data_IF_136766522508
#
_entry.id   IF_136766522508
#
_cell.length_a   1.000
_cell.length_b   1.000
_cell.length_c   1.000
_cell.angle_alpha   90.00
_cell.angle_beta   90.00
_cell.angle_gamma   90.00
#
_symmetry.space_group_name_H-M   'P 1'
#
loop_
_entity.id
_entity.type
_entity.pdbx_description
1 polymer ?
#
# COMPACT_ATOMS: atom_id res chain seq x y z
N UNK A 1 -18.32 -8.17 2.11
CA UNK A 1 -16.62 -7.32 1.31
C UNK A 1 -17.60 -6.01 1.17
N UNK A 2 -19.04 -5.98 0.59
CA UNK A 2 -19.53 -4.40 0.79
C UNK A 2 -19.37 -3.91 2.27
N UNK A 3 -20.02 -4.74 2.98
CA UNK A 3 -20.55 -4.38 4.07
C UNK A 3 -19.47 -3.37 5.25
N UNK A 4 -18.17 -4.16 4.58
CA UNK A 4 -16.91 -3.28 5.03
C UNK A 4 -16.21 -1.98 4.29
N UNK A 5 -16.63 -2.06 3.31
CA UNK A 5 -16.87 -0.52 2.49
C UNK A 5 -17.50 0.42 3.37
N UNK A 6 -19.20 0.06 3.43
CA UNK A 6 -19.76 0.72 4.30
C UNK A 6 -20.05 1.42 5.48
N UNK A 7 -19.19 0.38 6.11
CA UNK A 7 -18.69 0.84 7.43
C UNK A 7 -17.59 1.23 7.37
N UNK A 8 -16.68 1.31 6.84
CA UNK A 8 -15.12 1.84 6.51
C UNK A 8 -15.81 3.90 6.33
N UNK A 9 -16.93 3.85 5.57
CA UNK A 9 -17.41 5.41 5.08
C UNK A 9 -17.88 5.93 6.52
N UNK A 10 -19.29 4.93 6.94
CA UNK A 10 -19.55 5.65 8.14
C UNK A 10 -18.69 5.95 9.24
N UNK A 11 -17.29 5.10 9.44
CA UNK A 11 -16.22 5.84 10.12
C UNK A 11 -15.90 6.75 9.81
N UNK A 12 -15.91 7.47 8.59
CA UNK A 12 -15.59 9.32 7.98
C UNK A 12 -14.53 8.53 7.69
N UNK A 13 -14.04 7.61 6.87
CA UNK A 13 -12.59 7.44 6.05
C UNK A 13 -12.79 8.01 4.51
N UNK A 14 -11.75 8.83 4.39
CA UNK A 14 -11.08 9.52 3.12
C UNK A 14 -10.91 8.45 1.91
N UNK A 15 -10.52 7.55 1.90
CA UNK A 15 -10.12 6.92 0.95
C UNK A 15 -10.21 5.14 1.21
N UNK A 16 -10.71 4.43 0.47
CA UNK A 16 -10.20 3.00 0.24
C UNK A 16 -9.09 2.06 -0.16
N UNK A 17 -8.45 1.85 0.96
CA UNK A 17 -6.71 1.51 0.19
C UNK A 17 -6.65 -0.56 -0.09
N UNK A 18 -6.80 -0.47 -1.78
CA UNK A 18 -7.09 -1.63 -1.81
C UNK A 18 -5.52 -2.66 -1.92
N UNK A 19 -5.58 -3.41 -0.75
CA UNK A 19 -4.55 -4.52 -1.31
C UNK A 19 -3.97 -4.86 -2.63
N UNK A 20 -3.90 -5.31 -3.89
CA UNK A 20 -3.38 -6.44 -4.69
C UNK A 20 -2.50 -6.86 -4.96
N UNK A 21 -1.55 -7.05 -3.62
CA UNK A 21 -0.36 -7.30 -3.85
C UNK A 21 0.00 -9.10 -2.65
N UNK A 22 -1.24 -9.39 -2.27
CA UNK A 22 -2.00 -10.02 -1.39
C UNK A 22 -2.43 -10.85 -1.70
N UNK A 23 -3.13 -11.83 -3.32
CA UNK A 23 -3.87 -12.47 -3.52
C UNK A 23 -3.96 -13.88 -2.90
N UNK A 24 -3.18 -14.64 -2.23
CA UNK A 24 -2.63 -15.57 -1.64
C UNK A 24 -1.49 -15.69 -0.42
N UNK A 25 -1.53 -16.68 0.43
CA UNK A 25 -0.42 -16.83 1.18
C UNK A 25 0.61 -16.77 0.99
N UNK A 26 2.26 -15.94 1.63
CA UNK A 26 3.33 -15.65 1.41
C UNK A 26 3.64 -17.26 1.80
N UNK A 27 4.89 -17.05 1.11
CA UNK A 27 5.90 -17.91 1.37
C UNK A 27 6.84 -17.85 2.39
N UNK A 28 6.51 -17.14 3.62
CA UNK A 28 6.85 -16.75 4.88
C UNK A 28 7.89 -17.90 5.81
N UNK A 29 9.24 -18.37 5.41
CA UNK A 29 9.78 -19.14 6.10
C UNK A 29 9.35 -19.47 7.59
N UNK A 30 9.77 -18.05 8.33
CA UNK A 30 9.71 -17.91 9.60
C UNK A 30 8.60 -18.27 9.89
N UNK A 31 7.14 -17.93 9.36
CA UNK A 31 5.83 -18.30 9.75
C UNK A 31 5.79 -19.62 9.88
N UNK A 32 6.15 -20.32 8.64
CA UNK A 32 6.01 -21.45 8.35
C UNK A 32 6.84 -22.55 8.91
N UNK A 33 7.53 -21.91 9.95
CA UNK A 33 8.58 -22.76 11.40
C UNK A 33 7.90 -22.81 12.09
N UNK A 34 7.32 -21.70 12.59
CA UNK A 34 6.77 -21.33 14.21
C UNK A 34 5.55 -21.08 14.06
N UNK A 35 4.49 -21.27 13.08
CA UNK A 35 3.01 -21.42 12.86
C UNK A 35 3.05 -20.17 13.74
N UNK A 36 3.30 -19.16 13.32
CA UNK A 36 3.00 -17.75 14.12
C UNK A 36 2.43 -16.48 13.56
N UNK A 37 1.35 -17.31 12.38
CA UNK A 37 0.66 -16.26 11.65
C UNK A 37 -0.80 -15.76 12.19
N UNK A 38 -0.85 -14.69 12.02
CA UNK A 38 -2.47 -13.99 12.25
C UNK A 38 -2.81 -13.66 11.19
N UNK A 39 -2.68 -14.33 10.54
CA UNK A 39 -3.36 -13.64 8.56
C UNK A 39 -4.01 -15.15 8.55
N UNK A 40 -5.48 -14.93 8.34
CA UNK A 40 -6.20 -15.52 7.95
C UNK A 40 -6.04 -15.16 6.18
N UNK A 41 -5.21 -16.13 5.32
CA UNK A 41 -4.65 -16.17 4.08
C UNK A 41 -6.03 -16.72 3.64
N UNK A 42 -6.75 -15.85 2.46
CA UNK A 42 -7.62 -16.70 1.80
C UNK A 42 -7.28 -16.23 0.61
N UNK A 43 -7.63 -17.42 -0.48
CA UNK A 43 -6.79 -17.18 -2.07
C UNK A 43 -8.08 -16.55 -2.78
N UNK A 44 -7.82 -15.01 -3.08
CA UNK A 44 -8.42 -14.06 -4.24
C UNK A 44 -7.93 -13.75 -4.95
N UNK A 45 -9.32 -13.87 -6.11
CA UNK A 45 -9.18 -13.35 -7.56
C UNK A 45 -9.35 -12.09 -7.23
N UNK A 46 -8.26 -11.20 -7.76
CA UNK A 46 -8.14 -9.52 -8.07
C UNK A 46 -8.26 -9.07 -8.68
N UNK A 47 -9.02 -8.85 -9.25
CA UNK A 47 -9.27 -8.17 -10.81
C UNK A 47 -9.75 -7.11 -11.09
N UNK A 48 -9.35 -6.38 -11.91
CA UNK A 48 -10.08 -5.17 -12.28
C UNK A 48 -11.47 -4.93 -12.50
N UNK A 49 -12.27 -6.02 -12.37
CA UNK A 49 -13.63 -5.92 -12.52
C UNK A 49 -13.88 -5.69 -11.08
N UNK A 50 -13.38 -6.24 -10.20
CA UNK A 50 -13.64 -6.30 -8.30
C UNK A 50 -13.61 -4.13 -8.54
N UNK A 51 -12.56 -3.99 -9.03
CA UNK A 51 -12.00 -2.64 -8.72
C UNK A 51 -13.66 -1.99 -9.58
N UNK A 52 -14.32 -2.48 -10.62
CA UNK A 52 -15.24 -1.87 -10.65
C UNK A 52 -16.34 -1.55 -9.85
N UNK A 53 -16.57 -2.88 -9.32
CA UNK A 53 -17.79 -3.18 -8.46
C UNK A 53 -17.27 -2.33 -6.70
N UNK A 54 -16.42 -2.22 -6.65
CA UNK A 54 -16.13 -1.54 -5.70
C UNK A 54 -16.18 0.18 -5.91
N UNK A 55 -16.01 0.51 -7.02
CA UNK A 55 -16.38 2.17 -7.33
C UNK A 55 -18.00 1.88 -7.63
N UNK A 56 -18.86 1.01 -7.86
CA UNK A 56 -20.23 0.94 -7.87
C UNK A 56 -21.09 1.38 -6.47
N UNK A 57 -20.36 0.52 -5.56
CA UNK A 57 -20.50 0.54 -4.17
C UNK A 57 -20.06 1.25 -2.66
N UNK A 58 -18.84 2.43 -3.67
CA UNK A 58 -18.19 3.30 -2.87
C UNK A 58 -18.36 4.86 -3.47
N UNK A 59 -18.47 5.69 -2.67
CA UNK A 59 -17.98 7.30 -3.17
C UNK A 59 -16.71 7.73 -2.66
N UNK A 60 -15.92 6.69 -2.27
CA UNK A 60 -14.59 6.96 -1.44
C UNK A 60 -13.80 6.63 -3.03
N UNK A 61 -12.76 7.86 -2.73
CA UNK A 61 -11.44 7.22 -3.72
C UNK A 61 -11.17 6.12 -3.48
N UNK A 62 -10.73 5.21 -4.34
CA UNK A 62 -9.94 3.75 -4.44
C UNK A 62 -8.97 3.56 -4.86
N UNK A 63 -7.93 3.32 -3.71
CA UNK A 63 -6.48 3.29 -4.02
C UNK A 63 -5.49 1.95 -4.32
N UNK A 64 -5.42 1.25 -5.40
CA UNK A 64 -4.28 0.47 -5.18
C UNK A 64 -3.01 0.14 -4.55
N UNK A 65 -3.08 -0.46 -3.87
CA UNK A 65 -1.66 -1.02 -2.91
C UNK A 65 -1.03 -1.81 -3.56
N UNK A 66 0.40 -1.83 -3.97
CA UNK A 66 0.95 -3.16 -4.41
C UNK A 66 1.71 -3.09 -5.95
N UNK A 67 1.65 -1.87 -6.44
CA UNK A 67 1.71 -1.78 -7.71
C UNK A 67 3.31 -2.00 -7.46
N UNK A 68 3.89 -2.85 -8.39
CA UNK A 68 5.34 -3.28 -8.63
C UNK A 68 5.51 -2.91 -10.09
N UNK A 69 5.23 -3.40 -11.11
CA UNK A 69 5.52 -3.05 -12.10
C UNK A 69 5.16 -1.87 -12.96
N UNK A 70 5.43 -1.29 -14.08
CA UNK A 70 5.10 -0.22 -15.02
C UNK A 70 3.58 -0.41 -15.53
N UNK A 71 3.86 -1.64 -15.94
CA UNK A 71 2.63 -1.91 -16.86
C UNK A 71 1.35 -1.88 -15.78
N UNK A 72 1.73 -2.26 -14.42
CA UNK A 72 -0.02 -2.15 -13.50
C UNK A 72 -0.16 -0.92 -13.66
N UNK A 73 0.96 -0.01 -13.41
CA UNK A 73 0.86 1.42 -12.75
C UNK A 73 0.15 1.89 -14.32
N UNK A 74 0.21 1.70 -15.77
CA UNK A 74 -0.45 2.46 -16.54
C UNK A 74 -1.95 1.55 -17.06
N UNK A 75 -2.05 0.55 -16.16
CA UNK A 75 -3.27 0.02 -16.63
C UNK A 75 -4.25 0.74 -15.26
N UNK A 76 -3.70 0.58 -14.15
CA UNK A 76 -4.37 1.37 -12.90
C UNK A 76 -5.21 2.65 -13.77
N UNK A 77 -3.78 3.72 -14.10
CA UNK A 77 -4.18 4.81 -14.64
C UNK A 77 -5.31 4.89 -15.91
N UNK A 78 -4.82 4.00 -16.81
CA UNK A 78 -6.15 3.68 -17.76
C UNK A 78 -7.93 3.30 -17.49
N UNK A 79 -7.65 2.95 -16.23
CA UNK A 79 -9.01 2.86 -15.54
C UNK A 79 -9.71 4.01 -14.74
N UNK A 80 -8.60 5.01 -14.34
CA UNK A 80 -9.08 6.15 -13.47
C UNK A 80 -9.01 6.12 -12.25
N UNK A 81 -7.84 5.18 -11.74
CA UNK A 81 -7.48 5.37 -10.24
C UNK A 81 -7.17 6.89 -9.97
N UNK A 82 -7.54 7.67 -8.79
CA UNK A 82 -7.39 8.40 -8.11
C UNK A 82 -5.72 8.90 -7.92
N UNK A 83 -5.38 7.60 -7.25
CA UNK A 83 -3.99 7.64 -6.78
C UNK A 83 -3.32 5.66 -6.81
N UNK A 84 -2.03 6.01 -6.84
CA UNK A 84 -1.70 4.85 -6.82
C UNK A 84 -0.78 4.38 -5.58
N UNK A 85 -0.06 3.15 -5.03
CA UNK A 85 0.57 2.92 -4.12
C UNK A 85 1.68 1.61 -4.60
N UNK A 86 2.80 2.41 -4.76
CA UNK A 86 3.85 1.48 -5.34
C UNK A 86 4.35 0.68 -3.80
N UNK A 87 4.38 -0.36 -3.74
CA UNK A 87 5.12 -1.13 -2.66
C UNK A 87 4.69 -2.91 -2.71
N UNK A 88 5.87 -3.17 -2.07
CA UNK A 88 6.23 -4.87 -2.21
C UNK A 88 5.49 -5.37 -0.97
N UNK A 89 5.16 -4.77 -0.20
CA UNK A 89 4.50 -5.51 0.85
C UNK A 89 5.63 -5.69 1.81
N UNK A 90 6.68 -4.83 1.79
CA UNK A 90 7.67 -4.76 2.75
C UNK A 90 9.02 -6.19 2.78
N UNK A 91 8.65 -6.83 1.58
CA UNK A 91 9.35 -8.15 0.73
C UNK A 91 8.76 -9.02 1.73
N UNK A 92 6.97 -9.21 1.84
CA UNK A 92 6.80 -10.22 2.62
C UNK A 92 5.95 -11.27 2.28
N UNK A 93 5.34 -10.48 1.07
CA UNK A 93 4.21 -11.35 -0.48
C UNK A 93 5.32 -12.42 -1.37
N UNK A 94 5.61 -11.82 -2.27
CA UNK A 94 6.45 -12.21 -3.31
C UNK A 94 7.97 -11.91 -3.12
N UNK A 95 9.13 -12.78 -3.02
CA UNK A 95 10.03 -12.73 -3.06
C UNK A 95 11.09 -12.73 -4.66
N UNK A 96 12.15 -12.21 -4.54
CA UNK A 96 13.22 -11.29 -5.10
C UNK A 96 12.47 -10.04 -5.87
N UNK A 97 11.04 -9.42 -6.07
CA UNK A 97 10.24 -8.18 -6.33
C UNK A 97 11.78 -6.88 -6.25
N UNK A 98 11.59 -5.98 -7.13
CA UNK A 98 12.40 -5.06 -6.80
C UNK A 98 11.94 -4.10 -5.80
N UNK A 99 12.49 -3.07 -5.19
CA UNK A 99 12.78 -2.52 -3.94
C UNK A 99 11.26 -1.49 -5.13
N UNK A 100 10.84 -0.56 -3.98
CA UNK A 100 9.20 0.10 -4.19
C UNK A 100 10.25 1.55 -4.77
N UNK A 101 11.43 1.44 -4.37
CA UNK A 101 12.05 2.81 -4.92
C UNK A 101 12.70 2.67 -6.83
N UNK A 102 12.98 1.19 -6.71
CA UNK A 102 13.35 1.17 -8.19
C UNK A 102 12.63 0.76 -9.34
N UNK A 103 11.00 0.36 -8.64
CA UNK A 103 10.02 0.49 -9.61
C UNK A 103 9.55 2.25 -9.84
N UNK A 104 9.46 2.96 -8.59
CA UNK A 104 9.09 4.36 -8.90
C UNK A 104 10.12 5.21 -9.91
N UNK A 105 11.72 4.58 -9.88
CA UNK A 105 12.55 4.97 -10.52
C UNK A 105 12.33 4.79 -12.38
N UNK A 106 11.40 3.43 -12.76
CA UNK A 106 11.34 2.48 -13.72
C UNK A 106 10.33 3.17 -14.28
N UNK A 107 9.04 3.36 -13.56
CA UNK A 107 7.77 4.04 -14.12
C UNK A 107 8.11 5.67 -14.15
N UNK A 108 9.17 6.30 -13.62
CA UNK A 108 9.70 7.98 -13.91
C UNK A 108 10.16 7.74 -15.29
N UNK A 109 11.11 6.67 -15.84
CA UNK A 109 12.04 6.25 -16.91
C UNK A 109 11.01 6.04 -18.32
N UNK A 110 10.10 4.87 -17.93
CA UNK A 110 9.51 4.40 -18.58
C UNK A 110 8.10 5.13 -19.67
N UNK A 111 7.28 5.36 -18.45
CA UNK A 111 6.04 6.06 -17.86
C UNK A 111 5.60 7.11 -17.03
N UNK A 112 6.29 8.39 -17.39
CA UNK A 112 6.93 9.49 -16.85
C UNK A 112 5.18 10.00 -16.48
N UNK A 113 4.33 10.02 -17.64
CA UNK A 113 2.86 10.17 -17.62
C UNK A 113 1.90 9.56 -16.73
N UNK A 114 2.39 8.52 -15.63
CA UNK A 114 1.88 7.83 -15.04
C UNK A 114 1.57 9.06 -13.65
N UNK A 115 2.94 9.35 -13.45
CA UNK A 115 3.15 10.57 -12.27
C UNK A 115 2.48 11.83 -12.21
N UNK A 116 1.93 11.80 -13.63
CA UNK A 116 1.04 13.22 -13.89
C UNK A 116 0.02 12.98 -14.02
N UNK A 117 -0.45 11.89 -14.00
CA UNK A 117 -2.12 11.87 -14.06
C UNK A 117 -2.93 11.63 -12.70
N UNK A 118 -1.83 10.74 -12.02
CA UNK A 118 -2.06 10.37 -10.60
C UNK A 118 -1.36 10.44 -9.52
N UNK A 119 -1.75 10.42 -8.39
CA UNK A 119 -1.10 10.88 -6.94
C UNK A 119 -0.22 9.23 -7.12
N UNK A 120 1.03 9.55 -6.18
CA UNK A 120 2.04 8.36 -5.98
C UNK A 120 2.27 8.99 -4.78
N UNK A 121 1.45 7.83 -3.41
CA UNK A 121 1.63 8.52 -2.06
C UNK A 121 2.60 8.11 -1.25
N UNK A 122 3.27 7.17 -1.88
CA UNK A 122 4.94 6.85 -1.34
C UNK A 122 5.73 8.21 -1.35
N UNK A 123 6.20 8.42 -3.01
CA UNK A 123 6.55 9.75 -2.90
C UNK A 123 6.65 11.13 -2.15
N UNK A 124 5.37 11.31 -1.76
CA UNK A 124 4.55 11.96 -0.79
C UNK A 124 4.63 12.34 0.26
N UNK A 125 4.34 10.97 1.25
CA UNK A 125 4.00 9.98 1.99
C UNK A 125 4.72 8.50 2.36
N UNK A 126 5.94 8.46 2.41
CA UNK A 126 6.16 6.66 2.82
C UNK A 126 5.56 6.13 3.59
N UNK A 127 4.98 4.49 3.15
CA UNK A 127 4.26 4.18 3.80
C UNK A 127 5.08 3.76 5.39
N UNK A 128 5.27 3.65 6.76
CA UNK A 128 5.75 3.38 7.73
C UNK A 128 5.16 2.41 8.48
N UNK A 129 5.89 0.95 8.16
CA UNK A 129 5.37 0.01 8.99
C UNK A 129 6.04 -0.65 9.93
N UNK A 130 6.72 -1.77 10.17
CA UNK A 130 7.78 -1.85 11.09
C UNK A 130 8.34 -0.97 12.29
N UNK A 131 9.10 0.48 12.01
CA UNK A 131 9.16 1.18 13.11
C UNK A 131 8.42 1.62 14.20
N UNK A 132 6.91 1.58 13.49
CA UNK A 132 5.99 1.87 14.21
C UNK A 132 5.33 0.81 15.43
N UNK A 133 5.60 -0.45 14.38
CA UNK A 133 5.13 -1.25 15.54
C UNK A 133 6.44 -1.68 16.18
N UNK A 134 7.26 -1.52 16.15
CA UNK A 134 8.52 -1.54 17.49
C UNK A 134 8.12 -0.29 18.55
N UNK A 135 8.29 1.07 17.67
CA UNK A 135 7.49 1.88 18.91
C UNK A 135 6.38 1.51 19.75
N UNK A 136 5.35 0.85 19.03
CA UNK A 136 4.08 0.17 20.15
C UNK A 136 4.39 -0.29 20.80
N UNK A 137 5.20 -0.77 21.17
CA UNK A 137 6.39 -2.07 22.45
C UNK A 137 5.95 -0.40 23.42
N UNK A 138 5.76 0.95 23.17
CA UNK A 138 6.13 1.76 24.35
C UNK A 138 4.76 2.63 24.46
N UNK A 139 3.97 2.08 23.82
CA UNK A 139 2.29 2.69 24.02
C UNK A 139 2.30 3.71 22.83
N UNK A 140 1.50 4.98 23.33
CA UNK A 140 1.41 5.58 22.66
C UNK A 140 2.47 6.66 22.54
N UNK A 141 3.26 6.98 23.68
CA UNK A 141 4.57 7.71 23.94
C UNK A 141 5.35 7.17 22.89
N UNK A 142 5.70 5.48 22.88
CA UNK A 142 6.39 5.23 21.91
C UNK A 142 6.13 5.76 20.02
N UNK A 143 5.03 5.31 19.84
CA UNK A 143 4.41 6.45 18.24
C UNK A 143 4.66 7.77 18.50
N UNK A 144 4.40 8.71 18.93
CA UNK A 144 4.48 9.97 19.45
C UNK A 144 6.43 10.44 19.18
N UNK A 145 6.78 9.49 20.19
CA UNK A 145 8.48 9.93 20.15
C UNK A 145 8.78 9.68 18.29
N UNK A 146 8.57 8.20 18.33
CA UNK A 146 8.76 7.67 16.25
C UNK A 146 8.23 8.87 15.59
N UNK A 147 7.10 9.21 15.68
CA UNK A 147 6.61 10.61 14.48
C UNK A 147 7.57 11.57 14.83
N UNK A 148 8.37 12.36 16.15
CA UNK A 148 8.96 13.28 16.72
C UNK A 148 10.02 13.26 15.69
N UNK A 149 10.99 11.71 15.94
CA UNK A 149 12.02 11.60 15.03
C UNK A 149 12.23 11.49 14.17
N UNK A 150 11.31 11.05 13.34
CA UNK A 150 10.97 11.14 11.92
C UNK A 150 10.91 12.33 10.90
N UNK A 151 10.37 13.37 11.99
CA UNK A 151 9.50 14.76 11.38
C UNK A 151 11.02 15.89 11.76
N UNK A 152 12.07 15.23 12.73
CA UNK A 152 12.93 15.94 12.73
C UNK A 152 14.34 15.70 11.97
N UNK A 153 13.97 14.11 11.27
CA UNK A 153 15.40 14.06 10.17
C UNK A 153 14.82 14.25 8.99
N UNK A 154 13.33 14.23 8.88
CA UNK A 154 12.99 14.94 7.37
C UNK A 154 13.21 16.98 7.27
N UNK A 155 12.97 17.22 8.11
CA UNK A 155 13.11 18.72 8.78
C UNK A 155 14.49 18.94 8.51
N UNK A 156 15.54 18.44 9.03
CA UNK A 156 17.03 18.89 9.00
C UNK A 156 17.58 18.22 7.34
N UNK A 157 17.13 17.39 6.98
CA UNK A 157 17.58 17.14 5.57
C UNK A 157 16.79 18.07 4.94
N UNK A 158 15.91 18.91 4.82
CA UNK A 158 15.27 19.76 3.64
C UNK A 158 15.37 21.38 3.85
N UNK A 159 16.42 21.30 5.41
CA UNK A 159 17.33 22.41 5.27
C UNK A 159 18.67 22.76 4.86
#
# INVERSE_FOLDING_TARGET
MWDIIHRAEESGAKALVWTIDAAAASTYRRIARYGTTNANAVTSALTWDIYEQMKNHSSLPIIPKGIVTVVDALVAVGKGVPAIYINNHGARQLDHWPVPLEIAYEIQRNAPEVLQRVEELRRQRPGLGHPFMFASTYGVDGIRKAIRILRTEIAAEAA
#
